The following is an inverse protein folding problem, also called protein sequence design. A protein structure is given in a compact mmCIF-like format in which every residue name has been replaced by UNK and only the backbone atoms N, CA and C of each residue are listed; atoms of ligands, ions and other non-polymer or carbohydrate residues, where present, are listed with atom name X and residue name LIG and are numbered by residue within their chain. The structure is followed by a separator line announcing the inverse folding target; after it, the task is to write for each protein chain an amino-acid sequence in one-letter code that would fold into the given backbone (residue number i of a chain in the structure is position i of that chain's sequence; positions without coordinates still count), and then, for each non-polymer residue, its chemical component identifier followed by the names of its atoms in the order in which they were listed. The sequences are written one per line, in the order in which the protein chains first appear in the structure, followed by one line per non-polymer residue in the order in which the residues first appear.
data_IF_912842426996
#
_entry.id   IF_912842426996
#
_cell.length_a   1.000
_cell.length_b   1.000
_cell.length_c   1.000
_cell.angle_alpha   90.00
_cell.angle_beta   90.00
_cell.angle_gamma   90.00
#
_symmetry.space_group_name_H-M   'P 1'
#
loop_
_entity.id
_entity.type
_entity.pdbx_description
1 polymer ?
#
# COMPACT_ATOMS: atom_id res chain seq x y z
N UNK A 1 10.52 13.92 14.78
CA UNK A 1 9.81 13.09 14.13
C UNK A 1 9.78 11.09 14.63
N UNK A 2 9.36 11.02 16.20
CA UNK A 2 8.84 10.26 16.50
C UNK A 2 8.22 9.47 15.73
N UNK A 3 7.10 9.91 15.36
CA UNK A 3 5.48 9.56 14.86
C UNK A 3 5.37 8.89 13.45
N UNK A 4 6.38 8.47 12.60
CA UNK A 4 6.18 8.40 11.34
C UNK A 4 5.41 7.20 11.06
N UNK A 5 5.30 6.60 11.84
CA UNK A 5 4.21 5.08 11.49
C UNK A 5 2.70 6.00 11.85
N UNK A 6 2.47 6.92 12.61
CA UNK A 6 1.13 7.90 12.99
C UNK A 6 0.70 8.48 11.62
N UNK A 7 1.77 8.96 11.21
CA UNK A 7 1.77 10.11 9.57
C UNK A 7 1.15 8.90 8.28
N UNK A 8 2.23 7.86 8.28
CA UNK A 8 1.82 6.89 7.40
C UNK A 8 0.45 5.71 7.60
N UNK A 9 -0.29 6.25 8.51
CA UNK A 9 -1.14 5.16 8.96
C UNK A 9 -2.54 6.67 8.46
N UNK A 10 -2.28 7.92 8.97
CA UNK A 10 -3.00 8.54 8.31
C UNK A 10 -3.23 9.37 7.36
N UNK A 11 -1.97 9.12 6.54
CA UNK A 11 -2.25 9.91 5.13
C UNK A 11 -1.53 9.48 4.39
N UNK A 12 -2.35 9.67 3.12
CA UNK A 12 -2.12 8.73 1.81
C UNK A 12 -1.37 9.98 0.56
N UNK A 13 -0.35 9.70 -0.26
CA UNK A 13 0.34 10.06 -1.11
C UNK A 13 -0.65 10.25 -2.50
N UNK A 14 -1.18 11.08 -2.95
CA UNK A 14 -1.30 11.70 -4.01
C UNK A 14 -0.22 11.90 -5.21
N UNK A 15 0.47 10.88 -5.79
CA UNK A 15 1.14 11.10 -7.01
C UNK A 15 1.22 12.20 -7.76
N UNK A 16 0.02 12.66 -8.62
CA UNK A 16 -0.59 13.11 -9.71
C UNK A 16 -0.16 14.67 -8.84
N UNK A 17 -0.75 14.47 -7.89
CA UNK A 17 -0.57 16.05 -7.16
C UNK A 17 0.61 16.88 -6.56
N UNK A 18 0.96 15.62 -5.82
CA UNK A 18 2.10 15.79 -4.89
C UNK A 18 2.08 16.20 -3.56
N UNK A 19 0.95 15.71 -3.11
CA UNK A 19 0.20 16.34 -1.84
C UNK A 19 -0.16 14.84 -1.04
N UNK A 20 0.07 14.99 0.33
CA UNK A 20 -0.41 13.90 1.45
C UNK A 20 -1.52 14.05 1.78
N UNK A 21 -2.76 13.50 1.73
CA UNK A 21 -3.96 13.71 1.88
C UNK A 21 -4.80 12.78 3.35
N UNK A 22 -5.31 13.24 3.94
CA UNK A 22 -5.65 12.64 5.76
C UNK A 22 -6.68 11.36 4.67
N UNK A 23 -6.57 10.27 5.44
CA UNK A 23 -7.27 9.14 4.90
C UNK A 23 -8.89 9.21 5.74
N UNK A 24 -8.74 9.77 6.82
CA UNK A 24 -10.24 9.52 7.07
C UNK A 24 -10.28 11.19 8.62
N UNK A 25 -10.90 11.76 8.46
CA UNK A 25 -11.08 13.27 9.28
C UNK A 25 -12.45 13.27 9.96
N UNK A 26 -12.68 13.46 11.13
CA UNK A 26 -13.65 13.84 12.58
C UNK A 26 -14.60 15.29 12.21
N UNK A 27 -13.76 15.60 11.45
CA UNK A 27 -14.15 17.26 10.54
C UNK A 27 -14.70 16.89 9.30
N UNK A 28 -15.65 17.78 8.69
CA UNK A 28 -16.05 18.08 7.22
C UNK A 28 -14.84 18.15 6.45
N UNK A 29 -13.94 18.19 6.80
CA UNK A 29 -12.43 18.72 5.52
C UNK A 29 -11.40 17.91 6.28
N UNK A 30 -10.77 17.49 4.98
CA UNK A 30 -9.49 16.80 4.88
C UNK A 30 -8.57 17.73 5.33
N UNK A 31 -7.44 16.84 6.27
CA UNK A 31 -5.90 17.85 6.12
C UNK A 31 -5.13 17.32 5.08
N UNK A 32 -4.63 18.27 4.19
CA UNK A 32 -3.52 18.53 3.14
C UNK A 32 -2.44 18.89 3.24
N UNK A 33 -0.96 18.15 3.00
CA UNK A 33 0.57 18.66 3.36
C UNK A 33 1.00 18.31 1.93
N UNK A 34 1.53 19.51 1.12
CA UNK A 34 2.24 19.90 -0.01
C UNK A 34 3.63 19.81 0.28
N UNK A 35 3.99 19.14 -0.61
CA UNK A 35 5.27 18.53 -0.59
C UNK A 35 6.29 19.68 -1.28
N UNK A 36 5.80 20.99 -1.84
CA UNK A 36 6.33 22.40 -1.47
C UNK A 36 7.05 23.07 -0.34
N UNK A 37 5.30 23.04 0.76
CA UNK A 37 5.84 23.53 2.16
C UNK A 37 6.85 22.46 2.69
N UNK A 38 7.03 21.24 2.39
CA UNK A 38 7.64 20.55 3.43
C UNK A 38 9.30 21.36 2.61
N UNK A 39 9.35 21.43 1.56
CA UNK A 39 10.78 21.64 1.03
C UNK A 39 11.28 22.77 1.55
N UNK A 40 9.77 24.27 1.27
CA UNK A 40 10.60 25.18 2.06
C UNK A 40 10.75 25.23 3.59
N UNK A 41 9.95 24.14 3.97
CA UNK A 41 10.60 24.25 5.89
C UNK A 41 12.04 24.08 5.87
N UNK A 42 12.57 22.77 5.17
CA UNK A 42 13.53 22.27 5.19
C UNK A 42 14.76 23.69 4.63
N UNK A 43 14.62 24.23 3.64
CA UNK A 43 15.19 25.42 3.14
C UNK A 43 15.43 26.56 4.34
N UNK A 44 14.28 26.65 5.06
CA UNK A 44 14.38 27.88 5.53
C UNK A 44 14.86 27.68 7.63
N UNK A 45 14.55 26.43 7.87
CA UNK A 45 15.08 25.55 8.92
C UNK A 45 16.36 24.93 9.20
N UNK A 46 16.71 24.56 8.27
CA UNK A 46 17.92 23.27 7.89
C UNK A 46 17.95 21.99 8.34
N UNK A 47 18.64 21.55 7.55
CA UNK A 47 18.38 19.72 7.91
C UNK A 47 18.72 19.18 9.12
N UNK A 48 18.98 19.96 9.86
CA UNK A 48 19.24 19.11 11.44
C UNK A 48 18.72 18.21 12.12
N UNK A 49 16.90 17.96 11.25
CA UNK A 49 16.55 16.65 11.89
C UNK A 49 16.13 15.53 10.49
N UNK A 50 17.29 16.18 9.64
CA UNK A 50 17.04 15.59 8.12
C UNK A 50 17.86 13.67 8.45
N UNK A 51 18.85 14.08 9.45
CA UNK A 51 19.29 12.74 9.51
C UNK A 51 19.05 11.58 10.24
N UNK A 52 18.26 11.99 11.68
CA UNK A 52 17.37 11.39 12.58
C UNK A 52 15.97 10.72 11.99
N UNK A 53 15.42 11.36 10.89
CA UNK A 53 14.68 11.49 9.98
C UNK A 53 14.43 10.43 9.02
N UNK A 54 15.34 10.14 8.39
CA UNK A 54 16.01 9.43 7.34
C UNK A 54 16.39 8.05 8.23
N UNK A 55 17.08 7.94 9.15
CA UNK A 55 17.35 7.04 10.42
C UNK A 55 15.62 6.23 10.30
N UNK A 56 14.92 6.75 10.74
CA UNK A 56 13.74 6.50 11.12
C UNK A 56 12.75 5.78 10.16
N UNK A 57 12.81 6.52 9.02
CA UNK A 57 12.20 5.97 7.80
C UNK A 57 13.14 4.79 7.24
N UNK A 58 14.48 4.88 7.11
CA UNK A 58 15.19 3.22 6.65
C UNK A 58 14.32 2.13 7.88
N UNK A 59 14.31 2.58 9.11
CA UNK A 59 14.13 1.39 10.01
C UNK A 59 12.47 1.05 10.00
N UNK A 60 11.51 1.84 9.82
CA UNK A 60 10.34 1.55 8.90
C UNK A 60 9.81 0.89 8.29
N UNK A 61 10.81 1.08 6.57
CA UNK A 61 10.67 0.96 5.91
C UNK A 61 11.12 -0.59 5.51
N UNK A 62 12.48 -0.75 6.34
CA UNK A 62 13.09 -2.19 6.25
C UNK A 62 11.92 -2.82 6.97
N UNK A 63 11.35 -2.62 8.22
CA UNK A 63 10.06 -3.39 8.97
C UNK A 63 8.89 -3.85 8.21
N UNK A 64 8.51 -2.65 7.05
CA UNK A 64 7.69 -2.64 6.23
C UNK A 64 7.81 -4.32 5.13
N UNK A 65 8.94 -3.70 4.91
CA UNK A 65 9.71 -4.09 3.72
C UNK A 65 9.82 -5.93 3.94
N UNK A 66 10.28 -6.59 4.93
CA UNK A 66 10.27 -7.37 5.79
C UNK A 66 8.27 -8.26 6.04
N UNK A 67 7.60 -6.96 6.27
CA UNK A 67 6.13 -8.06 6.53
C UNK A 67 5.77 -8.42 4.63
N UNK A 68 6.03 -7.48 3.65
CA UNK A 68 5.82 -7.53 2.75
C UNK A 68 6.50 -8.41 1.86
N UNK A 69 7.47 -8.60 2.08
CA UNK A 69 8.58 -10.01 1.91
C UNK A 69 7.63 -11.85 2.09
N UNK A 70 7.45 -11.44 3.33
CA UNK A 70 6.62 -12.46 4.14
C UNK A 70 5.03 -12.57 3.06
N UNK A 71 4.06 -11.66 2.86
CA UNK A 71 3.18 -11.41 1.95
C UNK A 71 3.27 -12.44 0.26
N UNK A 72 4.56 -12.04 -0.41
CA UNK A 72 5.17 -12.40 -1.54
C UNK A 72 5.06 -13.84 -1.58
N UNK A 73 5.60 -14.62 -0.43
CA UNK A 73 6.39 -15.69 0.10
C UNK A 73 4.90 -16.68 0.67
N UNK A 74 3.56 -15.79 0.86
CA UNK A 74 2.69 -16.73 1.00
C UNK A 74 2.37 -17.45 0.31
N UNK A 75 2.06 -19.15 0.42
CA UNK A 75 2.17 -19.71 -0.61
C UNK A 75 0.77 -19.98 -0.72
N UNK A 76 -0.19 -19.70 -0.19
CA UNK A 76 -1.45 -19.55 -0.13
C UNK A 76 -1.92 -18.82 -1.65
N UNK A 77 -1.32 -17.56 -1.46
CA UNK A 77 -1.78 -16.30 -3.02
C UNK A 77 -0.94 -16.77 -3.76
N UNK A 78 0.44 -16.94 -3.59
CA UNK A 78 1.31 -17.58 -4.86
C UNK A 78 0.86 -18.83 -5.62
N UNK A 79 0.11 -19.89 -5.05
CA UNK A 79 -0.55 -21.02 -5.96
C UNK A 79 -1.45 -20.33 -6.24
N UNK A 80 -2.20 -19.44 -6.04
CA UNK A 80 -3.48 -19.27 -7.11
C UNK A 80 -3.41 -18.20 -7.68
N UNK A 81 -2.02 -17.39 -7.43
CA UNK A 81 -1.31 -16.31 -8.71
C UNK A 81 -0.89 -17.17 -9.79
N UNK A 82 -0.03 -18.11 -9.56
CA UNK A 82 0.40 -19.22 -10.20
C UNK A 82 -1.15 -19.92 -11.38
N UNK A 83 -1.66 -20.10 -10.69
CA UNK A 83 -3.18 -20.80 -11.48
C UNK A 83 -3.62 -19.67 -12.59
N UNK A 84 -3.58 -18.72 -11.68
CA UNK A 84 -4.24 -17.36 -12.67
C UNK A 84 -3.55 -17.39 -14.14
N UNK A 85 -2.00 -17.02 -13.79
CA UNK A 85 -1.35 -16.49 -14.83
C UNK A 85 -1.00 -17.91 -15.65
N UNK A 86 -1.37 -18.83 -15.29
CA UNK A 86 -0.88 -20.14 -16.59
C UNK A 86 -2.28 -20.09 -17.44
N UNK A 87 -3.79 -19.93 -16.50
CA UNK A 87 -5.12 -19.75 -17.65
C UNK A 87 -4.84 -18.57 -18.31
N UNK A 88 -4.15 -17.16 -18.12
CA UNK A 88 -4.84 -16.13 -18.70
C UNK A 88 -3.50 -15.96 -19.57
N UNK A 89 -2.25 -17.32 -19.94
CA UNK A 89 -1.37 -17.35 -20.89
C UNK A 89 -2.04 -18.21 -21.72
N UNK A 90 -2.82 -19.17 -21.72
CA UNK A 90 -3.67 -20.06 -22.25
C UNK A 90 -4.67 -19.24 -23.25
N UNK A 91 -5.09 -18.29 -22.48
CA UNK A 91 -6.99 -17.65 -23.46
C UNK A 91 -6.54 -16.13 -23.86
N UNK A 92 -5.48 -15.60 -23.19
CA UNK A 92 -5.10 -14.19 -24.06
C UNK A 92 -5.32 -14.15 -25.47
N UNK A 93 -4.96 -14.89 -26.12
CA UNK A 93 -4.76 -14.66 -27.93
C UNK A 93 -6.16 -14.85 -28.09
N UNK A 94 -7.34 -15.52 -27.28
CA UNK A 94 -8.97 -15.91 -27.66
C UNK A 94 -9.47 -14.54 -27.13
N UNK A 95 -9.37 -13.78 -25.93
CA UNK A 95 -9.81 -13.06 -25.11
C UNK A 95 -9.36 -11.20 -25.22
N UNK A 96 -8.88 -11.10 -26.49
CA UNK A 96 -8.58 -9.76 -27.02
C UNK A 96 -6.98 -9.50 -25.51
N UNK A 97 -6.51 -9.99 -25.29
CA UNK A 97 -5.94 -10.05 -23.96
C UNK A 97 -6.17 -9.79 -22.78
N UNK A 98 -7.55 -10.04 -22.63
CA UNK A 98 -8.88 -9.28 -21.45
C UNK A 98 -8.31 -10.61 -20.65
N UNK A 99 -8.07 -10.23 -19.14
CA UNK A 99 -8.24 -10.84 -18.12
C UNK A 99 -10.05 -11.19 -17.80
N UNK A 100 -9.92 -12.39 -17.66
CA UNK A 100 -12.02 -12.80 -17.00
C UNK A 100 -12.51 -12.09 -16.14
N UNK A 101 -13.49 -11.44 -16.12
CA UNK A 101 -14.20 -10.92 -14.60
C UNK A 101 -14.76 -11.89 -13.51
N UNK A 102 -15.04 -12.93 -14.19
CA UNK A 102 -15.66 -14.45 -13.33
C UNK A 102 -14.61 -14.70 -12.62
N UNK A 103 -12.96 -14.94 -13.34
CA UNK A 103 -11.99 -15.37 -12.76
C UNK A 103 -11.51 -14.16 -11.64
N UNK A 104 -11.36 -13.10 -11.78
CA UNK A 104 -11.15 -11.85 -10.80
C UNK A 104 -12.30 -12.20 -9.63
N UNK A 105 -13.32 -12.15 -10.09
CA UNK A 105 -14.18 -11.98 -8.69
C UNK A 105 -14.20 -13.54 -8.09
N UNK A 106 -13.97 -15.04 -8.73
CA UNK A 106 -13.77 -16.46 -8.09
C UNK A 106 -12.38 -15.72 -7.43
N UNK A 107 -11.35 -15.01 -7.51
CA UNK A 107 -9.88 -14.87 -7.07
C UNK A 107 -10.34 -14.25 -5.80
N UNK A 108 -11.32 -13.09 -5.78
CA UNK A 108 -11.46 -12.22 -4.88
C UNK A 108 -12.07 -13.05 -3.17
N UNK A 109 -13.25 -13.65 -4.13
CA UNK A 109 -13.92 -14.49 -3.54
C UNK A 109 -13.13 -15.75 -2.80
N UNK A 110 -12.10 -16.21 -2.79
CA UNK A 110 -10.91 -17.63 -2.40
C UNK A 110 -10.33 -16.76 -1.76
N UNK A 111 -9.61 -15.63 -1.95
CA UNK A 111 -8.79 -14.84 -0.90
C UNK A 111 -9.97 -14.42 -0.13
N UNK A 112 -11.00 -13.61 0.40
CA UNK A 112 -11.69 -13.59 1.41
C UNK A 112 -12.08 -14.86 2.23
N UNK A 113 -12.05 -16.61 1.80
CA UNK A 113 -12.23 -17.38 2.59
C UNK A 113 -10.54 -17.94 3.29
N UNK A 114 -9.88 -17.17 3.14
CA UNK A 114 -8.56 -17.45 3.63
C UNK A 114 -8.38 -16.81 5.14
N UNK A 115 -9.40 -16.13 5.65
CA UNK A 115 -9.76 -14.84 6.92
C UNK A 115 -9.97 -13.59 6.82
N UNK A 116 -10.36 -12.90 7.51
CA UNK A 116 -10.68 -11.63 7.61
C UNK A 116 -10.29 -11.47 9.22
N UNK A 117 -9.43 -10.20 9.02
CA UNK A 117 -9.29 -9.67 10.38
C UNK A 117 -10.63 -9.55 11.00
N UNK A 118 -10.70 -9.12 12.64
CA UNK A 118 -11.73 -8.51 13.66
C UNK A 118 -12.08 -7.04 12.54
N UNK A 119 -11.25 -6.35 12.12
CA UNK A 119 -11.75 -5.41 11.71
C UNK A 119 -12.48 -5.31 10.19
N UNK A 120 -12.95 -6.78 9.75
CA UNK A 120 -13.41 -6.89 8.32
C UNK A 120 -12.65 -6.73 7.39
N UNK A 121 -10.72 -7.07 7.61
CA UNK A 121 -10.43 -6.32 6.13
C UNK A 121 -9.69 -7.46 5.74
N UNK A 122 -10.05 -8.29 4.26
CA UNK A 122 -8.97 -9.00 3.28
C UNK A 122 -7.62 -8.94 3.57
N UNK A 123 -6.96 -10.48 3.25
CA UNK A 123 -5.68 -10.43 3.11
C UNK A 123 -5.21 -9.34 2.10
N UNK A 124 -6.01 -9.01 0.88
CA UNK A 124 -5.81 -8.05 0.23
C UNK A 124 -5.85 -6.77 0.70
N UNK A 125 -6.83 -6.66 1.24
CA UNK A 125 -7.04 -4.99 2.07
C UNK A 125 -5.90 -4.75 3.16
N UNK A 126 -5.44 -5.76 3.63
CA UNK A 126 -4.02 -5.98 4.00
C UNK A 126 -2.67 -5.55 3.82
N UNK A 127 -2.94 -6.25 2.61
CA UNK A 127 -1.87 -5.78 1.59
C UNK A 127 -1.69 -4.57 0.53
N UNK A 128 -2.85 -4.13 0.10
CA UNK A 128 -2.91 -2.83 -0.41
C UNK A 128 -2.88 -1.65 1.04
N UNK A 129 -3.28 -1.65 2.39
CA UNK A 129 -2.30 -0.83 3.19
C UNK A 129 -1.09 -0.97 3.25
N UNK A 130 -0.34 -2.20 3.41
CA UNK A 130 0.62 -2.11 3.01
C UNK A 130 1.85 -1.56 2.24
N UNK A 131 1.40 -1.70 0.88
CA UNK A 131 1.86 -1.12 0.11
C UNK A 131 1.91 0.55 0.14
N UNK A 132 0.42 1.36 0.33
CA UNK A 132 0.26 2.76 0.55
C UNK A 132 1.18 2.78 1.72
N UNK A 133 2.06 2.41 2.69
CA UNK A 133 2.88 2.26 3.87
C UNK A 133 4.16 2.55 3.64
N UNK A 134 4.63 1.59 2.13
CA UNK A 134 6.00 2.14 1.74
C UNK A 134 6.19 3.40 0.74
#
# INVERSE_FOLDING_TARGET
MRNIHIFVSRYLYNLNNQIFIERTSNNKHLNTINIRHIANSIRTHGTGIMNTTVNFTYQFLKKKFYIFSQFMYDEHIKSRLIKDIRFFREIKDQNDHKYPFDRAEKFNRGIRKLGITPEGQSYLDQFRQLISQI
#
